data_IF_428719230652
#
_entry.id   IF_428719230652
#
_cell.length_a   1.000
_cell.length_b   1.000
_cell.length_c   1.000
_cell.angle_alpha   90.00
_cell.angle_beta   90.00
_cell.angle_gamma   90.00
#
_symmetry.space_group_name_H-M   'P 1'
#
loop_
_entity.id
_entity.type
_entity.pdbx_description
1 polymer ?
#
# COMPACT_ATOMS: atom_id res chain seq x y z
N UNK A 1 13.66 19.21 -7.81
CA UNK A 1 12.46 19.39 -8.05
C UNK A 1 11.68 17.75 -7.35
N UNK A 2 12.25 16.78 -7.35
CA UNK A 2 11.76 15.47 -6.57
C UNK A 2 11.61 15.61 -5.10
N UNK A 3 12.94 16.41 -4.73
CA UNK A 3 12.90 16.40 -3.20
C UNK A 3 11.22 17.27 -2.71
N UNK A 4 11.58 18.19 -3.11
CA UNK A 4 10.19 19.08 -2.79
C UNK A 4 9.12 18.65 -3.24
N UNK A 5 8.61 17.82 -3.77
CA UNK A 5 7.67 16.83 -4.04
C UNK A 5 7.62 15.89 -3.25
N UNK A 6 8.54 15.25 -2.82
CA UNK A 6 8.51 14.20 -1.49
C UNK A 6 7.99 14.77 -0.48
N UNK A 7 8.61 15.93 0.19
CA UNK A 7 8.27 16.94 0.86
C UNK A 7 6.83 16.80 0.71
N UNK A 8 6.11 17.63 -0.03
CA UNK A 8 5.06 16.94 0.11
C UNK A 8 3.92 16.48 -0.05
N UNK A 9 4.08 15.25 -0.53
CA UNK A 9 3.83 13.85 0.15
C UNK A 9 4.02 13.41 1.31
N UNK A 10 4.91 13.53 1.98
CA UNK A 10 5.44 13.08 3.20
C UNK A 10 4.19 14.17 4.07
N UNK A 11 3.92 15.40 3.16
CA UNK A 11 3.37 16.44 4.56
C UNK A 11 1.53 16.44 4.00
N UNK A 12 1.24 15.02 3.40
CA UNK A 12 -0.21 15.75 2.53
C UNK A 12 -0.88 15.89 3.72
N UNK A 13 -1.51 15.46 5.03
CA UNK A 13 -2.23 16.25 6.53
C UNK A 13 -2.12 17.60 6.46
N UNK A 14 -1.04 18.09 6.40
CA UNK A 14 -0.92 19.59 5.97
C UNK A 14 -1.30 20.36 4.75
N UNK A 15 -0.77 19.48 3.89
CA UNK A 15 -0.67 20.30 2.25
C UNK A 15 -1.83 20.38 1.61
N UNK A 16 -3.36 19.40 2.33
CA UNK A 16 -4.54 19.45 1.84
C UNK A 16 -5.03 20.22 2.41
N UNK A 17 -5.41 20.73 3.71
CA UNK A 17 -6.17 22.36 4.14
C UNK A 17 -5.43 23.36 3.74
N UNK A 18 -3.99 23.41 3.47
CA UNK A 18 -3.07 24.51 3.73
C UNK A 18 -4.02 25.02 2.00
N UNK A 19 -3.82 24.14 0.99
CA UNK A 19 -4.59 23.78 -0.29
C UNK A 19 -5.90 24.30 -0.14
N UNK A 20 -7.01 23.82 0.29
CA UNK A 20 -8.23 24.55 0.55
C UNK A 20 -8.69 25.99 0.74
N UNK A 21 -7.74 26.13 1.97
CA UNK A 21 -7.79 27.47 2.27
C UNK A 21 -7.31 28.88 1.21
N UNK A 22 -5.98 28.19 0.32
CA UNK A 22 -5.38 28.63 -0.53
C UNK A 22 -6.34 29.07 -1.81
N UNK A 23 -6.98 28.00 -2.37
CA UNK A 23 -8.08 28.05 -3.28
C UNK A 23 -9.46 28.87 -2.97
N UNK A 24 -9.97 28.81 -1.94
CA UNK A 24 -10.80 30.03 -1.38
C UNK A 24 -10.33 31.60 -1.33
N UNK A 25 -8.94 31.88 -0.93
CA UNK A 25 -8.21 32.90 -1.04
C UNK A 25 -8.00 33.43 -2.49
N UNK A 26 -7.53 32.79 -3.34
CA UNK A 26 -7.26 33.17 -4.28
C UNK A 26 -8.34 33.24 -5.57
N UNK A 27 -9.69 32.26 -5.18
CA UNK A 27 -10.76 32.55 -6.12
C UNK A 27 -11.83 33.64 -5.51
N UNK A 28 -11.50 33.89 -4.33
CA UNK A 28 -12.01 35.22 -3.40
C UNK A 28 -11.03 36.77 -4.25
N UNK A 29 -9.80 36.69 -4.56
CA UNK A 29 -9.11 38.17 -4.90
C UNK A 29 -9.45 37.92 -6.42
N UNK A 30 -8.92 36.95 -7.29
CA UNK A 30 -8.99 36.73 -8.52
C UNK A 30 -10.52 35.92 -9.37
N UNK A 31 -10.75 36.24 -10.65
CA UNK A 31 -11.73 35.03 -10.80
C UNK A 31 -10.89 33.99 -11.34
N UNK A 32 -11.55 33.03 -10.53
CA UNK A 32 -11.23 31.52 -10.70
C UNK A 32 -11.76 30.88 -12.27
N UNK A 33 -12.43 31.35 -13.03
CA UNK A 33 -12.93 30.49 -13.91
C UNK A 33 -12.30 30.37 -15.09
N UNK A 34 -10.92 30.80 -15.57
CA UNK A 34 -9.59 30.09 -16.02
C UNK A 34 -9.29 28.87 -15.62
N UNK A 35 -9.54 28.76 -14.55
CA UNK A 35 -8.43 27.37 -13.37
C UNK A 35 -9.14 26.23 -14.11
N UNK A 36 -10.45 26.27 -14.94
CA UNK A 36 -11.50 25.24 -15.37
C UNK A 36 -10.43 24.46 -16.50
N UNK A 37 -9.64 25.55 -17.11
CA UNK A 37 -8.75 24.51 -17.92
C UNK A 37 -7.92 23.24 -17.37
N UNK A 38 -7.65 24.11 -16.17
CA UNK A 38 -6.61 22.70 -15.39
C UNK A 38 -7.14 21.24 -15.07
N UNK A 39 -8.87 21.33 -15.06
CA UNK A 39 -9.27 19.84 -14.76
C UNK A 39 -9.28 19.22 -15.11
N UNK A 40 -9.26 18.52 -16.81
CA UNK A 40 -8.93 17.91 -17.14
C UNK A 40 -7.61 17.11 -17.40
N UNK A 41 -6.28 18.23 -17.10
CA UNK A 41 -4.80 17.70 -17.13
C UNK A 41 -4.67 17.49 -15.96
N UNK A 42 -5.08 18.03 -14.55
CA UNK A 42 -5.39 17.38 -13.50
C UNK A 42 -5.75 16.35 -13.28
N UNK A 43 -6.85 15.87 -13.61
CA UNK A 43 -7.58 14.95 -13.56
C UNK A 43 -6.72 13.33 -13.66
N UNK A 44 -6.30 13.61 -15.70
CA UNK A 44 -5.20 12.84 -16.25
C UNK A 44 -4.14 12.75 -15.47
N UNK A 45 -3.09 13.54 -14.64
CA UNK A 45 -2.45 13.20 -13.91
C UNK A 45 -2.35 12.74 -12.56
N UNK A 46 -4.01 12.67 -12.34
CA UNK A 46 -4.02 12.26 -10.84
C UNK A 46 -4.21 10.49 -10.85
N UNK A 47 -4.96 10.19 -12.39
CA UNK A 47 -5.52 9.18 -12.09
C UNK A 47 -4.05 8.05 -12.71
N UNK A 48 -3.68 8.74 -14.25
CA UNK A 48 -2.48 8.26 -14.69
C UNK A 48 -0.92 6.88 -14.16
N UNK A 49 -0.52 7.81 -12.95
CA UNK A 49 0.19 7.33 -12.32
C UNK A 49 0.47 6.06 -11.14
N UNK A 50 -1.16 6.33 -10.83
CA UNK A 50 -1.55 4.92 -10.08
C UNK A 50 -1.24 3.93 -10.91
N UNK A 51 -1.73 3.92 -12.47
CA UNK A 51 -1.93 2.68 -13.11
C UNK A 51 -0.67 2.17 -13.46
N UNK A 52 0.57 3.14 -13.36
CA UNK A 52 2.13 3.21 -14.44
C UNK A 52 3.18 2.37 -13.15
N UNK A 53 2.76 2.24 -11.67
CA UNK A 53 2.96 2.08 -10.30
C UNK A 53 2.78 0.43 -10.00
N UNK A 54 1.40 0.15 -10.42
CA UNK A 54 0.95 -1.10 -10.56
C UNK A 54 1.18 -2.49 -10.61
N UNK A 55 1.31 -3.09 -9.74
CA UNK A 55 1.76 -4.28 -9.69
C UNK A 55 0.80 -5.45 -10.43
N UNK A 56 0.80 -5.73 -11.98
CA UNK A 56 -0.09 -6.02 -12.70
C UNK A 56 -0.07 -7.55 -12.18
N UNK A 57 1.36 -7.95 -11.83
CA UNK A 57 1.89 -9.84 -11.78
C UNK A 57 1.11 -9.93 -10.47
N UNK A 58 0.69 -9.19 -9.91
CA UNK A 58 -0.26 -9.59 -8.42
C UNK A 58 -2.29 -10.13 -8.51
N UNK A 59 -2.14 -9.44 -9.69
CA UNK A 59 -3.59 -9.77 -10.16
C UNK A 59 -4.09 -11.26 -10.19
N UNK A 60 -2.87 -11.91 -10.59
CA UNK A 60 -2.60 -13.44 -10.88
C UNK A 60 -2.20 -14.35 -10.03
N UNK A 61 -1.95 -13.47 -8.53
CA UNK A 61 -1.58 -14.52 -7.24
C UNK A 61 -3.05 -15.03 -6.92
N UNK A 62 -2.81 -16.05 -5.97
CA UNK A 62 -3.94 -16.78 -5.15
C UNK A 62 -4.60 -15.44 -4.22
N UNK A 63 -5.86 -15.60 -5.01
CA UNK A 63 -6.78 -14.83 -3.66
C UNK A 63 -7.66 -15.83 -2.94
N UNK A 64 -8.60 -15.74 -1.30
CA UNK A 64 -9.28 -16.35 -0.82
C UNK A 64 -10.61 -15.99 -1.69
N UNK A 65 -11.53 -16.38 -2.26
CA UNK A 65 -12.53 -15.82 -2.90
C UNK A 65 -13.65 -15.54 -2.05
N UNK A 66 -13.98 -16.01 -1.36
CA UNK A 66 -15.09 -15.47 -0.03
C UNK A 66 -14.46 -14.02 0.54
N UNK A 67 -13.07 -13.80 0.79
CA UNK A 67 -12.95 -12.88 1.26
C UNK A 67 -13.24 -11.52 0.56
N UNK A 68 -12.58 -11.89 -1.07
CA UNK A 68 -12.84 -10.85 -2.07
C UNK A 68 -14.03 -10.12 -2.24
N UNK A 69 -15.14 -11.35 -1.95
CA UNK A 69 -16.52 -11.25 -2.26
C UNK A 69 -16.89 -10.21 -1.14
N UNK A 70 -16.82 -11.08 -0.33
CA UNK A 70 -17.61 -10.32 1.36
C UNK A 70 -16.94 -8.55 0.97
N UNK A 71 -15.70 -8.18 0.77
CA UNK A 71 -15.11 -7.13 0.18
C UNK A 71 -15.95 -6.22 -0.52
N UNK A 72 -16.11 -6.50 -1.91
CA UNK A 72 -16.79 -6.13 -2.84
C UNK A 72 -18.34 -5.63 -2.58
N UNK A 73 -18.47 -6.70 -1.27
CA UNK A 73 -20.42 -6.71 -0.68
C UNK A 73 -20.45 -5.70 -0.11
N UNK A 74 -19.37 -5.16 0.90
CA UNK A 74 -19.74 -4.16 1.88
C UNK A 74 -19.41 -3.32 0.86
N UNK A 75 -18.37 -3.16 -0.20
CA UNK A 75 -18.10 -1.51 -0.85
C UNK A 75 -19.45 -1.08 -1.89
N UNK A 76 -19.91 -2.24 -2.38
CA UNK A 76 -20.96 -1.81 -3.33
C UNK A 76 -22.20 -1.87 -2.79
N UNK A 77 -22.66 -2.59 -1.63
CA UNK A 77 -24.09 -2.53 -1.45
C UNK A 77 -24.13 -1.79 -0.29
N UNK A 78 -23.35 -2.02 0.99
CA UNK A 78 -23.60 -2.13 2.28
C UNK A 78 -22.99 -0.27 2.12
N UNK A 79 -21.67 0.32 1.98
CA UNK A 79 -21.23 1.86 1.82
C UNK A 79 -22.03 2.81 0.85
N UNK A 80 -22.66 2.48 -0.44
CA UNK A 80 -23.43 2.93 -0.82
C UNK A 80 -24.87 3.45 -0.28
N UNK A 81 -25.47 2.53 0.49
CA UNK A 81 -26.77 2.60 1.00
C UNK A 81 -26.71 3.25 2.41
N UNK A 82 -25.66 2.84 2.95
CA UNK A 82 -25.18 4.32 3.92
C UNK A 82 -25.27 5.92 3.60
N UNK A 83 -24.32 6.19 2.32
CA UNK A 83 -24.13 7.09 1.93
C UNK A 83 -25.49 7.93 1.51
N UNK A 84 -25.71 7.26 0.72
CA UNK A 84 -27.38 7.28 0.49
C UNK A 84 -28.36 7.74 1.47
N UNK A 85 -28.35 6.97 2.90
CA UNK A 85 -29.35 6.87 3.47
C UNK A 85 -28.70 8.50 4.47
N UNK A 86 -27.43 9.01 4.41
CA UNK A 86 -26.78 9.94 5.61
C UNK A 86 -27.08 11.17 4.47
N UNK A 87 -26.92 10.92 2.97
CA UNK A 87 -27.34 12.16 2.36
C UNK A 87 -29.02 12.31 2.28
N UNK A 88 -30.00 11.85 2.44
CA UNK A 88 -31.42 11.82 3.05
C UNK A 88 -31.47 12.60 3.68
N UNK A 89 -30.74 11.94 5.35
CA UNK A 89 -31.13 12.56 6.47
C UNK A 89 -30.59 14.45 6.63
N UNK A 90 -29.36 13.96 6.14
CA UNK A 90 -28.29 15.71 6.17
C UNK A 90 -28.09 16.70 5.56
N UNK A 91 -28.57 16.23 4.10
CA UNK A 91 -28.38 16.91 2.45
C UNK A 91 -29.64 17.01 2.06
N UNK A 92 -30.93 16.28 2.48
CA UNK A 92 -32.16 16.28 1.75
C UNK A 92 -32.70 17.75 0.73
N UNK A 93 -31.69 18.54 1.12
CA UNK A 93 -32.39 20.75 0.68
C UNK A 93 -31.13 20.44 -0.59
N UNK A 94 -30.29 19.36 -0.82
CA UNK A 94 -29.16 20.04 -1.09
C UNK A 94 -28.15 19.08 -2.35
N UNK A 95 -29.40 18.66 -3.38
CA UNK A 95 -29.37 17.85 -4.03
C UNK A 95 -27.82 17.08 -4.46
N UNK A 96 -27.11 18.21 -5.01
CA UNK A 96 -25.65 17.82 -5.71
C UNK A 96 -24.96 17.18 -4.78
N UNK A 97 -24.70 18.15 -3.23
CA UNK A 97 -23.97 18.02 -2.20
C UNK A 97 -24.26 16.37 -1.54
N UNK A 98 -25.48 15.70 -1.47
CA UNK A 98 -26.10 14.50 -1.23
C UNK A 98 -25.70 13.79 -2.53
N UNK A 99 -25.73 13.78 -3.61
CA UNK A 99 -24.65 13.22 -4.84
C UNK A 99 -22.97 12.96 -4.79
N UNK A 100 -22.83 13.64 -4.11
CA UNK A 100 -21.01 13.67 -3.88
C UNK A 100 -21.24 12.97 -2.64
N UNK A 101 -21.58 13.02 -1.91
CA UNK A 101 -21.67 11.72 -0.75
C UNK A 101 -21.91 10.72 -1.41
N UNK A 102 -23.15 10.40 -2.29
CA UNK A 102 -22.50 9.22 -2.91
C UNK A 102 -21.68 8.92 -4.20
N UNK A 103 -20.99 9.60 -4.47
CA UNK A 103 -19.98 9.20 -5.56
C UNK A 103 -18.85 8.54 -4.41
N UNK A 104 -18.56 9.39 -3.45
CA UNK A 104 -17.87 9.52 -2.16
C UNK A 104 -17.74 7.67 -1.82
N UNK A 105 -19.37 7.37 -1.49
CA UNK A 105 -19.96 5.96 -1.30
C UNK A 105 -19.57 4.82 -2.78
N UNK A 106 -19.71 5.20 -3.73
CA UNK A 106 -19.74 4.62 -4.87
C UNK A 106 -18.23 4.15 -4.92
N UNK A 107 -17.48 4.98 -5.55
CA UNK A 107 -16.11 4.78 -5.76
C UNK A 107 -14.76 4.43 -4.74
N UNK A 108 -14.94 2.81 -4.58
CA UNK A 108 -14.07 2.55 -2.95
C UNK A 108 -12.48 2.27 -4.24
N UNK A 109 -11.70 2.54 -3.08
CA UNK A 109 -10.45 2.14 -3.35
C UNK A 109 -9.67 3.19 -4.11
N UNK A 110 -8.68 4.11 -3.32
CA UNK A 110 -7.86 5.25 -3.82
C UNK A 110 -6.39 4.45 -4.28
N UNK A 111 -5.84 5.28 -4.92
CA UNK A 111 -4.37 4.81 -5.19
C UNK A 111 -3.01 4.37 -3.64
N UNK A 112 -4.05 4.80 -3.10
CA UNK A 112 -3.27 4.95 -1.75
C UNK A 112 -3.83 3.91 -0.78
N UNK A 113 -4.67 3.49 -0.78
CA UNK A 113 -5.14 1.83 -0.33
C UNK A 113 -4.04 0.77 -0.20
N UNK A 114 -3.57 0.85 -1.49
CA UNK A 114 -2.42 -0.37 -1.34
C UNK A 114 -1.09 -0.14 -0.38
N UNK A 115 -0.44 1.27 0.06
CA UNK A 115 0.31 2.13 0.55
C UNK A 115 -0.09 1.78 1.92
N UNK A 116 -1.60 2.43 2.52
CA UNK A 116 -1.95 2.30 3.60
C UNK A 116 -2.11 0.71 4.17
N UNK A 117 -2.84 -0.01 3.42
CA UNK A 117 -2.53 -1.69 3.88
C UNK A 117 -1.30 -1.97 4.13
N UNK A 118 -0.23 -1.68 3.34
CA UNK A 118 1.35 -1.67 4.08
C UNK A 118 1.52 -1.13 4.88
N UNK A 119 1.60 -0.14 5.47
CA UNK A 119 1.67 0.94 6.59
C UNK A 119 1.25 -0.12 7.69
N UNK A 120 0.07 -0.63 7.52
CA UNK A 120 -0.49 -1.35 8.52
C UNK A 120 -0.32 -3.01 8.34
N UNK A 121 0.37 -3.29 7.70
CA UNK A 121 0.76 -4.74 7.65
C UNK A 121 -0.15 -5.84 7.32
N UNK A 122 -0.86 -5.37 6.54
CA UNK A 122 -2.09 -6.43 5.98
C UNK A 122 -1.78 -6.72 4.96
N UNK A 123 -2.74 -7.56 3.84
CA UNK A 123 -2.34 -7.81 2.73
C UNK A 123 -2.32 -7.36 1.74
N UNK A 124 -1.47 -6.91 1.73
CA UNK A 124 -0.79 -5.52 0.01
C UNK A 124 -1.14 -6.48 -1.18
N UNK A 125 -1.38 -8.28 -1.68
CA UNK A 125 -1.50 -8.54 -2.98
C UNK A 125 -3.35 -8.98 -3.03
N UNK A 126 -3.51 -8.77 -2.03
CA UNK A 126 -5.49 -8.67 -1.76
C UNK A 126 -5.75 -7.03 -1.77
N UNK A 127 -4.99 -6.18 -1.34
CA UNK A 127 -5.33 -4.56 -1.73
C UNK A 127 -5.07 -4.34 -3.06
N UNK A 128 -4.42 -4.60 -3.61
CA UNK A 128 -3.77 -4.63 -5.48
C UNK A 128 -4.83 -5.02 -5.78
N UNK A 129 -5.38 -6.57 -5.93
CA UNK A 129 -6.63 -6.72 -6.33
C UNK A 129 -7.93 -6.17 -6.04
N UNK A 130 -8.26 -5.90 -4.56
CA UNK A 130 -9.33 -5.11 -4.76
C UNK A 130 -9.74 -3.79 -5.15
N UNK A 131 -8.78 -3.26 -5.14
CA UNK A 131 -8.21 -1.32 -5.90
C UNK A 131 -8.62 -1.91 -6.90
N UNK A 132 -8.23 -3.06 -7.74
CA UNK A 132 -8.57 -2.94 -9.64
C UNK A 132 -9.79 -3.34 -9.56
N UNK A 133 -10.13 -4.08 -9.15
CA UNK A 133 -11.62 -4.65 -8.87
C UNK A 133 -12.53 -3.75 -8.95
N UNK A 134 -12.17 -2.94 -7.66
CA UNK A 134 -13.09 -2.02 -7.10
C UNK A 134 -13.54 -0.98 -8.20
N UNK A 135 -12.33 -0.63 -8.67
CA UNK A 135 -12.09 0.69 -9.63
C UNK A 135 -13.38 0.19 -11.27
N UNK A 136 -13.06 -1.08 -11.22
CA UNK A 136 -13.42 -1.32 -12.74
C UNK A 136 -15.09 -1.73 -12.26
N UNK A 137 -15.68 -2.27 -11.36
CA UNK A 137 -17.08 -2.57 -10.22
C UNK A 137 -17.82 -1.04 -10.08
N UNK A 138 -16.58 -0.07 -9.88
CA UNK A 138 -16.95 1.07 -9.53
C UNK A 138 -17.64 1.47 -10.73
N UNK A 139 -16.52 2.04 -12.04
CA UNK A 139 -16.76 2.64 -12.97
C UNK A 139 -18.09 2.06 -13.89
N UNK A 140 -18.75 0.61 -13.98
CA UNK A 140 -19.32 -0.01 -14.57
C UNK A 140 -20.77 0.48 -13.62
N UNK A 141 -20.55 0.30 -12.47
CA UNK A 141 -22.04 0.72 -11.63
C UNK A 141 -22.15 2.31 -10.96
N UNK A 142 -21.53 2.67 -10.88
CA UNK A 142 -21.92 4.16 -10.53
C UNK A 142 -22.86 4.98 -11.55
N UNK A 143 -22.69 4.97 -12.69
CA UNK A 143 -24.51 5.56 -13.73
C UNK A 143 -25.98 4.64 -13.16
N UNK A 144 -25.10 3.36 -12.54
CA UNK A 144 -26.85 2.70 -12.45
C UNK A 144 -27.30 3.10 -11.29
N UNK A 145 -26.48 3.01 -10.03
CA UNK A 145 -26.35 3.63 -8.55
C UNK A 145 -27.17 4.88 -8.49
N UNK A 146 -26.88 5.74 -9.49
CA UNK A 146 -26.80 7.14 -9.82
C UNK A 146 -28.00 7.87 -10.57
N UNK A 147 -28.44 6.59 -11.43
CA UNK A 147 -30.07 6.62 -12.30
C UNK A 147 -31.13 6.36 -11.46
N UNK A 148 -30.74 5.13 -10.03
CA UNK A 148 -31.74 4.25 -9.04
C UNK A 148 -32.02 5.11 -7.82
N UNK A 149 -30.83 6.29 -7.59
CA UNK A 149 -30.89 6.72 -6.07
C UNK A 149 -31.06 8.05 -6.12
N UNK A 150 -30.70 8.47 -7.19
CA UNK A 150 -30.66 9.88 -7.42
C UNK A 150 -31.59 11.13 -8.98
N UNK A 151 -31.82 9.78 -9.92
CA UNK A 151 -31.85 10.07 -11.00
C UNK A 151 -33.46 11.03 -11.03
N UNK A 152 -33.58 10.98 -9.74
CA UNK A 152 -35.19 11.62 -9.68
C UNK A 152 -35.48 13.36 -9.94
N UNK A 153 -33.96 13.43 -8.54
CA UNK A 153 -33.35 14.89 -8.75
C UNK A 153 -32.80 15.24 -9.24
N UNK A 154 -31.88 14.53 -9.88
CA UNK A 154 -30.37 15.34 -10.76
C UNK A 154 -30.72 14.16 -12.31
N UNK A 155 -31.62 15.42 -13.39
CA UNK A 155 -31.12 14.94 -14.93
C UNK A 155 -29.85 14.57 -15.21
N UNK A 156 -29.40 13.06 -15.46
CA UNK A 156 -28.48 12.56 -15.64
C UNK A 156 -28.26 12.22 -17.67
N UNK A 157 -27.55 12.47 -18.46
CA UNK A 157 -27.62 11.71 -19.43
C UNK A 157 -26.46 11.00 -19.30
N UNK A 158 -27.13 9.27 -18.96
CA UNK A 158 -26.55 7.93 -18.57
C UNK A 158 -25.20 7.65 -19.52
N UNK A 159 -25.65 7.80 -20.92
CA UNK A 159 -25.05 7.30 -21.84
C UNK A 159 -23.71 8.83 -22.20
N UNK A 160 -23.84 9.74 -21.97
CA UNK A 160 -22.87 10.71 -22.13
C UNK A 160 -22.06 10.56 -20.99
N UNK A 161 -22.52 9.81 -19.79
CA UNK A 161 -21.66 9.82 -18.41
C UNK A 161 -20.86 8.80 -18.69
N UNK A 162 -21.28 7.66 -19.28
CA UNK A 162 -20.77 6.52 -19.67
C UNK A 162 -19.40 6.50 -20.26
N UNK A 163 -19.58 7.54 -21.31
CA UNK A 163 -18.24 7.51 -22.12
C UNK A 163 -17.46 8.61 -22.02
N UNK A 164 -17.88 9.99 -21.23
CA UNK A 164 -16.69 10.71 -20.48
C UNK A 164 -16.57 9.76 -19.18
N UNK A 165 -16.74 8.80 -18.67
CA UNK A 165 -16.10 7.91 -17.51
C UNK A 165 -15.51 7.32 -18.32
N UNK A 166 -15.29 6.71 -19.27
CA UNK A 166 -14.77 6.18 -20.32
C UNK A 166 -13.53 6.25 -20.80
N UNK A 167 -13.48 7.95 -20.83
CA UNK A 167 -12.20 8.24 -21.15
C UNK A 167 -11.48 9.18 -20.58
N UNK A 168 -11.82 9.41 -19.51
CA UNK A 168 -11.69 10.32 -17.87
C UNK A 168 -10.90 9.08 -17.25
N UNK A 169 -11.41 8.01 -17.12
CA UNK A 169 -10.10 6.79 -16.08
C UNK A 169 -10.03 5.91 -16.90
N UNK A 170 -10.48 5.42 -17.90
CA UNK A 170 -9.79 4.30 -18.61
C UNK A 170 -8.47 4.85 -19.67
N UNK A 171 -8.92 6.00 -20.42
CA UNK A 171 -7.78 6.66 -21.23
C UNK A 171 -6.49 6.81 -20.12
N UNK A 172 -5.99 7.33 -19.08
CA UNK A 172 -5.33 7.52 -18.26
C UNK A 172 -4.79 6.06 -17.84
N UNK A 173 -5.40 5.47 -17.77
CA UNK A 173 -5.06 3.59 -17.02
C UNK A 173 -4.36 3.09 -18.07
N UNK A 174 -4.99 3.04 -19.26
CA UNK A 174 -4.40 2.41 -20.31
C UNK A 174 -2.80 3.09 -20.75
N UNK A 175 -2.86 4.47 -20.94
CA UNK A 175 -1.84 5.08 -21.05
C UNK A 175 -0.92 4.94 -20.16
N UNK A 176 -1.04 4.78 -18.70
CA UNK A 176 -0.12 4.21 -17.47
C UNK A 176 0.59 2.90 -17.83
N UNK A 177 -0.30 2.11 -18.68
CA UNK A 177 -0.40 0.57 -18.17
C UNK A 177 0.96 0.22 -19.74
N UNK A 178 0.63 1.26 -20.50
CA UNK A 178 1.44 1.07 -21.94
C UNK A 178 2.93 2.11 -21.56
N UNK A 179 2.88 2.89 -20.99
CA UNK A 179 4.00 3.53 -19.86
C UNK A 179 5.10 2.15 -19.01
N UNK A 180 4.08 1.93 -18.30
CA UNK A 180 4.39 0.72 -17.37
C UNK A 180 5.20 -0.33 -18.20
N UNK A 181 4.75 -0.69 -19.48
CA UNK A 181 5.42 -1.57 -20.57
C UNK A 181 6.70 -1.38 -20.97
N UNK A 182 6.73 -0.04 -21.13
CA UNK A 182 8.15 0.54 -22.26
C UNK A 182 8.82 0.65 -21.35
N UNK A 183 8.95 1.37 -19.95
CA UNK A 183 9.76 1.60 -19.19
C UNK A 183 10.63 0.39 -18.85
N UNK A 184 9.73 -0.60 -18.28
CA UNK A 184 10.17 -2.07 -17.98
C UNK A 184 10.96 -2.70 -19.05
N UNK A 185 10.89 -2.55 -20.46
CA UNK A 185 11.70 -2.90 -21.52
C UNK A 185 12.72 -2.19 -21.52
N UNK A 186 12.39 -0.82 -21.55
CA UNK A 186 13.87 0.04 -21.75
C UNK A 186 14.89 0.19 -20.65
N UNK A 187 14.50 0.12 -18.98
CA UNK A 187 15.34 0.17 -18.02
C UNK A 187 15.47 -1.26 -17.36
N UNK A 188 14.87 -2.04 -17.54
CA UNK A 188 14.77 -3.52 -16.62
C UNK A 188 13.48 -3.29 -15.46
N UNK A 189 13.22 -4.72 -14.95
CA UNK A 189 12.21 -4.24 -13.72
C UNK A 189 12.87 -4.08 -12.65
N UNK A 190 14.19 -4.52 -12.56
CA UNK A 190 14.80 -4.16 -10.71
C UNK A 190 15.12 -2.42 -11.07
N UNK A 191 15.39 -2.00 -12.24
CA UNK A 191 15.84 -0.34 -12.24
C UNK A 191 14.54 0.67 -12.03
N UNK A 192 13.15 -0.08 -13.19
CA UNK A 192 12.00 0.43 -12.89
C UNK A 192 11.35 0.85 -11.44
N UNK A 193 11.81 -0.61 -10.71
CA UNK A 193 10.91 -0.54 -9.13
C UNK A 193 11.85 0.34 -8.36
N UNK A 194 13.34 0.00 -8.37
CA UNK A 194 14.11 0.64 -7.55
C UNK A 194 14.20 2.30 -7.40
N UNK A 195 14.11 2.74 -8.64
CA UNK A 195 14.76 4.03 -9.08
C UNK A 195 13.34 4.83 -10.07
N UNK A 196 12.59 4.66 -10.66
CA UNK A 196 11.74 5.02 -11.73
C UNK A 196 10.06 5.08 -11.17
N UNK A 197 9.78 3.76 -10.11
CA UNK A 197 8.25 3.65 -9.75
C UNK A 197 8.23 4.90 -8.58
N UNK A 198 8.77 4.75 -7.71
CA UNK A 198 8.16 5.66 -6.18
C UNK A 198 8.61 7.31 -7.15
N UNK A 199 8.71 7.96 -8.48
CA UNK A 199 8.12 9.36 -8.95
C UNK A 199 7.25 9.32 -9.11
N UNK A 200 6.33 8.72 -9.49
CA UNK A 200 5.03 8.70 -9.94
C UNK A 200 3.99 9.32 -9.27
N UNK A 201 4.10 8.66 -7.66
CA UNK A 201 3.13 9.12 -6.92
C UNK A 201 3.00 10.24 -6.35
N UNK A 202 4.54 11.04 -6.62
CA UNK A 202 4.57 12.20 -6.47
C UNK A 202 3.88 13.46 -7.40
N UNK A 203 3.74 13.04 -8.95
CA UNK A 203 3.19 13.38 -9.62
C UNK A 203 1.67 13.19 -9.36
N UNK A 204 0.71 12.26 -8.91
CA UNK A 204 -0.44 12.33 -8.22
C UNK A 204 -1.25 13.28 -7.09
N UNK A 205 0.33 12.97 -6.25
CA UNK A 205 0.21 14.22 -5.19
C UNK A 205 0.05 15.09 -5.86
N UNK A 206 0.52 15.70 -6.45
CA UNK A 206 0.28 17.27 -6.91
C UNK A 206 -0.65 17.68 -7.83
N UNK A 207 -1.22 16.78 -8.45
CA UNK A 207 -2.64 16.69 -8.64
C UNK A 207 -3.47 17.22 -8.09
N UNK A 208 -3.99 15.80 -7.38
CA UNK A 208 -4.12 16.05 -6.52
C UNK A 208 -4.43 17.15 -5.54
N UNK A 209 -3.27 17.91 -5.21
CA UNK A 209 -3.58 18.89 -4.27
C UNK A 209 -3.61 20.09 -5.30
N UNK A 210 -3.74 20.21 -6.59
CA UNK A 210 -3.62 21.13 -7.67
C UNK A 210 -5.50 21.34 -8.07
N UNK A 211 -5.95 19.84 -7.99
CA UNK A 211 -7.41 19.77 -8.30
C UNK A 211 -8.46 20.43 -7.33
N UNK A 212 -8.00 20.43 -5.75
CA UNK A 212 -8.64 20.87 -4.55
C UNK A 212 -9.10 21.80 -4.80
N UNK A 213 -7.29 22.98 -5.21
CA UNK A 213 -7.19 24.30 -5.28
C UNK A 213 -8.11 25.15 -6.20
N UNK A 214 -8.34 24.32 -6.84
CA UNK A 214 -9.52 24.65 -8.18
C UNK A 214 -10.96 24.55 -7.43
N UNK A 215 -11.22 23.56 -7.13
CA UNK A 215 -12.01 23.16 -6.59
C UNK A 215 -12.57 24.26 -5.72
N UNK A 216 -11.65 24.86 -4.73
CA UNK A 216 -11.93 25.74 -3.65
C UNK A 216 -12.46 27.04 -4.05
N UNK A 217 -11.13 27.00 -5.06
CA UNK A 217 -11.25 28.75 -5.84
C UNK A 217 -12.31 28.69 -6.75
N UNK A 218 -12.81 27.84 -7.37
CA UNK A 218 -14.43 28.15 -8.19
C UNK A 218 -15.86 28.25 -7.08
N UNK A 219 -15.66 27.76 -5.72
CA UNK A 219 -17.04 28.06 -4.91
C UNK A 219 -16.53 28.60 -3.97
N UNK A 220 -14.89 29.53 -3.82
CA UNK A 220 -14.71 30.38 -3.07
C UNK A 220 -15.61 31.74 -2.57
N UNK A 221 -16.32 32.10 -3.45
CA UNK A 221 -17.51 33.44 -3.18
C UNK A 221 -18.48 32.97 -2.41
N UNK A 222 -18.44 31.74 -2.52
CA UNK A 222 -19.99 31.14 -1.85
C UNK A 222 -19.71 30.67 -0.39
N UNK A 223 -18.03 30.14 -0.28
CA UNK A 223 -17.86 29.76 0.82
C UNK A 223 -18.11 31.17 1.75
N UNK A 224 -17.34 31.62 1.20
CA UNK A 224 -17.30 33.41 2.43
C UNK A 224 -18.39 34.20 2.80
N UNK A 225 -19.31 33.64 1.32
CA UNK A 225 -20.28 34.64 1.72
C UNK A 225 -21.58 33.15 2.98
N UNK A 226 -21.18 31.74 3.03
CA UNK A 226 -21.80 31.11 4.11
C UNK A 226 -20.96 29.97 4.43
N UNK A 227 -19.74 30.53 5.07
CA UNK A 227 -18.74 29.66 6.00
C UNK A 227 -19.25 28.93 6.83
N UNK A 228 -20.71 28.47 7.11
CA UNK A 228 -21.37 27.64 8.21
C UNK A 228 -21.64 26.22 6.77
N UNK A 229 -21.39 26.17 5.64
CA UNK A 229 -21.66 25.36 4.94
C UNK A 229 -20.71 24.32 4.45
N UNK A 230 -19.26 24.88 5.28
CA UNK A 230 -18.51 23.73 4.89
C UNK A 230 -18.41 22.73 6.26
N UNK A 231 -18.87 23.75 7.46
CA UNK A 231 -18.94 23.03 8.40
C UNK A 231 -20.11 21.96 8.44
N UNK A 232 -20.86 22.34 7.87
CA UNK A 232 -22.37 21.46 8.07
C UNK A 232 -21.82 20.40 7.42
N UNK A 233 -20.83 20.51 6.49
CA UNK A 233 -20.55 18.98 5.36
C UNK A 233 -19.81 18.26 6.07
N UNK A 234 -18.99 18.75 7.52
CA UNK A 234 -18.10 17.61 8.22
C UNK A 234 -19.01 16.78 9.29
N UNK A 235 -20.60 17.41 9.44
CA UNK A 235 -21.44 16.15 10.23
C UNK A 235 -20.97 14.93 9.45
N UNK A 236 -22.38 14.69 8.00
CA UNK A 236 -22.23 13.73 7.44
C UNK A 236 -20.99 13.12 6.87
N UNK A 237 -19.76 13.36 6.55
CA UNK A 237 -18.72 12.95 6.08
C UNK A 237 -17.93 12.37 7.49
N UNK A 238 -17.97 12.71 8.36
CA UNK A 238 -17.69 12.05 9.81
C UNK A 238 -18.60 11.12 10.32
N UNK A 239 -19.66 10.98 9.88
CA UNK A 239 -20.58 10.22 10.67
C UNK A 239 -20.76 8.62 9.27
N UNK A 240 -20.41 9.63 8.35
CA UNK A 240 -20.00 8.08 7.24
C UNK A 240 -18.76 7.44 7.13
N UNK A 241 -17.54 7.84 7.19
CA UNK A 241 -16.29 7.47 7.78
C UNK A 241 -16.21 6.54 9.56
N UNK A 242 -16.76 7.40 10.18
CA UNK A 242 -16.89 6.31 11.42
C UNK A 242 -18.20 5.14 11.50
N UNK A 243 -18.82 4.92 10.43
CA UNK A 243 -19.57 4.21 10.15
C UNK A 243 -18.73 3.19 9.64
N UNK A 244 -18.15 3.27 8.39
CA UNK A 244 -17.20 3.27 7.54
C UNK A 244 -16.18 1.92 8.34
N UNK A 245 -15.17 2.88 9.10
CA UNK A 245 -14.53 2.18 10.21
C UNK A 245 -15.16 1.40 10.88
N UNK A 246 -16.18 1.48 11.57
CA UNK A 246 -16.48 0.33 12.60
C UNK A 246 -17.62 -0.51 11.87
N UNK A 247 -17.90 -0.61 10.91
CA UNK A 247 -18.42 -1.80 10.71
C UNK A 247 -17.25 -2.77 10.26
N UNK A 248 -16.70 -2.03 8.99
CA UNK A 248 -15.48 -3.20 8.77
C UNK A 248 -14.39 -3.66 9.63
N UNK A 249 -14.30 -2.95 10.59
CA UNK A 249 -13.63 -3.03 11.61
C UNK A 249 -13.89 -4.58 12.32
N UNK A 250 -15.72 -4.43 12.40
CA UNK A 250 -16.56 -5.35 13.22
C UNK A 250 -15.70 -6.63 12.17
N UNK A 251 -16.29 -6.61 10.61
CA UNK A 251 -16.78 -7.26 9.85
C UNK A 251 -15.18 -8.26 9.61
N UNK A 252 -14.16 -7.14 9.68
CA UNK A 252 -13.02 -7.80 9.78
C UNK A 252 -12.21 -8.72 10.76
N UNK A 253 -12.28 -8.50 12.20
CA UNK A 253 -12.52 -8.64 13.40
C UNK A 253 -13.05 -10.25 13.55
N UNK A 254 -14.41 -10.87 13.16
CA UNK A 254 -14.89 -11.65 13.30
C UNK A 254 -14.77 -12.68 12.34
N UNK A 255 -14.68 -12.21 11.34
CA UNK A 255 -14.40 -13.54 9.72
C UNK A 255 -13.35 -13.24 8.95
N UNK A 256 -12.41 -12.35 9.20
CA UNK A 256 -10.72 -12.41 8.93
C UNK A 256 -10.01 -12.59 9.65
N UNK A 257 -8.86 -12.75 9.25
CA UNK A 257 -7.22 -13.01 9.29
C UNK A 257 -7.06 -11.80 9.72
N UNK A 258 -6.01 -11.26 10.44
CA UNK A 258 -5.76 -9.39 10.48
C UNK A 258 -5.26 -9.10 9.48
N UNK A 259 -4.33 -9.87 8.73
CA UNK A 259 -4.22 -9.18 7.53
C UNK A 259 -5.46 -8.76 6.14
N UNK A 260 -5.75 -9.39 5.74
CA UNK A 260 -6.87 -9.44 5.68
C UNK A 260 -8.44 -8.98 5.80
N UNK A 261 -8.27 -8.40 7.03
CA UNK A 261 -9.03 -7.81 7.84
C UNK A 261 -8.67 -6.12 7.83
N UNK A 262 -7.21 -5.90 8.07
CA UNK A 262 -6.79 -4.76 7.75
C UNK A 262 -6.79 -3.81 6.26
N UNK A 263 -6.95 -5.06 4.96
CA UNK A 263 -6.99 -4.79 3.89
C UNK A 263 -8.65 -4.46 3.18
N UNK A 264 -9.70 -5.20 3.93
CA UNK A 264 -11.13 -4.81 4.32
C UNK A 264 -11.17 -3.06 4.61
N UNK A 265 -10.43 -2.98 5.66
CA UNK A 265 -10.90 -1.44 6.42
C UNK A 265 -9.83 -0.85 4.84
N UNK A 266 -9.01 -0.42 5.37
CA UNK A 266 -8.48 0.57 3.83
C UNK A 266 -9.14 0.44 2.59
N UNK A 267 -9.19 -0.90 2.22
CA UNK A 267 -10.13 -1.14 0.95
C UNK A 267 -11.76 -0.76 0.75
N UNK A 268 -12.03 -0.05 1.82
CA UNK A 268 -13.34 0.46 2.53
C UNK A 268 -13.14 1.61 2.50
N UNK A 269 -12.64 2.36 3.13
CA UNK A 269 -12.20 3.57 4.24
C UNK A 269 -11.68 4.12 2.56
N UNK A 270 -10.68 4.07 2.26
CA UNK A 270 -9.73 4.62 1.37
C UNK A 270 -10.82 4.89 0.06
N UNK A 271 -11.87 5.61 -0.26
CA UNK A 271 -12.44 6.07 -1.20
C UNK A 271 -11.56 6.83 -2.17
N UNK A 272 -11.86 6.41 -3.52
CA UNK A 272 -11.44 7.09 -4.80
C UNK A 272 -11.68 8.69 -4.90
N UNK A 273 -11.75 9.49 -4.27
CA UNK A 273 -12.32 11.02 -4.08
C UNK A 273 -11.50 11.46 -5.36
N UNK A 274 -10.41 10.83 -5.91
CA UNK A 274 -9.79 11.28 -7.32
C UNK A 274 -10.81 11.16 -8.43
N UNK A 275 -11.40 9.88 -8.54
CA UNK A 275 -12.06 10.01 -9.31
C UNK A 275 -13.54 10.68 -9.31
N UNK A 276 -14.14 10.26 -8.15
CA UNK A 276 -14.98 11.10 -7.62
C UNK A 276 -15.55 12.70 -7.88
N UNK A 277 -13.97 13.49 -7.84
CA UNK A 277 -13.60 14.87 -7.88
C UNK A 277 -13.84 14.96 -9.44
N UNK A 278 -12.98 14.31 -10.18
CA UNK A 278 -13.26 14.42 -12.12
C UNK A 278 -14.35 14.03 -12.71
N UNK A 279 -15.34 12.98 -12.12
CA UNK A 279 -17.06 13.08 -12.76
C UNK A 279 -17.68 14.04 -12.18
N UNK A 280 -17.45 14.37 -10.91
CA UNK A 280 -18.18 15.82 -10.79
C UNK A 280 -17.79 17.18 -11.06
N UNK A 281 -16.61 17.47 -12.01
CA UNK A 281 -16.48 18.60 -12.64
C UNK A 281 -16.87 18.89 -14.18
N UNK A 282 -16.83 17.37 -14.27
CA UNK A 282 -16.07 16.99 -16.14
C UNK A 282 -18.31 16.90 -16.62
N UNK A 283 -18.36 15.69 -15.77
CA UNK A 283 -20.01 15.37 -16.15
C UNK A 283 -20.63 16.20 -15.73
N UNK A 284 -20.48 16.82 -14.55
CA UNK A 284 -21.83 17.89 -14.13
C UNK A 284 -21.36 19.74 -14.50
N UNK A 285 -20.39 19.96 -15.07
CA UNK A 285 -19.71 21.32 -15.18
C UNK A 285 -19.78 22.09 -13.87
N UNK A 286 -20.77 23.04 -14.25
CA UNK A 286 -20.95 24.21 -12.91
C UNK A 286 -21.82 23.71 -11.76
N UNK A 287 -22.55 22.35 -11.67
CA UNK A 287 -23.16 21.93 -10.68
C UNK A 287 -22.58 21.00 -9.73
N UNK A 288 -21.53 20.59 -11.17
CA UNK A 288 -19.99 19.82 -10.57
C UNK A 288 -19.11 20.29 -9.49
N UNK A 289 -19.12 21.93 -9.12
CA UNK A 289 -18.38 22.42 -8.52
C UNK A 289 -19.28 22.43 -6.89
N UNK A 290 -20.00 22.44 -6.92
CA UNK A 290 -21.30 22.02 -5.25
C UNK A 290 -20.73 20.73 -4.99
N UNK A 291 -20.27 19.41 -6.21
CA UNK A 291 -19.87 18.26 -5.87
C UNK A 291 -18.84 17.80 -5.42
N UNK A 292 -18.16 19.07 -5.85
CA UNK A 292 -16.71 18.66 -5.78
C UNK A 292 -16.44 19.23 -4.30
N UNK A 293 -16.98 20.50 -3.71
CA UNK A 293 -16.80 20.93 -2.65
C UNK A 293 -16.82 19.65 -1.32
N UNK A 294 -17.74 18.59 -1.38
CA UNK A 294 -18.12 17.56 0.03
C UNK A 294 -17.05 16.78 -0.50
N UNK A 295 -16.23 16.43 -1.84
CA UNK A 295 -15.14 15.66 -1.91
C UNK A 295 -14.34 16.27 -1.58
N UNK A 296 -13.53 17.62 -1.77
CA UNK A 296 -12.75 18.18 -1.11
C UNK A 296 -11.95 18.25 0.08
N UNK A 297 -13.80 18.42 0.81
CA UNK A 297 -13.53 18.44 2.25
C UNK A 297 -13.59 16.78 2.49
N UNK A 298 -14.14 15.91 2.39
CA UNK A 298 -13.38 14.78 2.76
C UNK A 298 -12.27 13.95 2.23
N UNK A 299 -11.33 14.34 1.57
CA UNK A 299 -9.99 14.14 1.70
C UNK A 299 -9.59 14.77 3.01
N UNK A 300 -9.65 15.83 3.44
CA UNK A 300 -9.29 16.11 5.38
C UNK A 300 -9.51 15.18 6.15
N UNK A 301 -10.75 14.69 5.81
CA UNK A 301 -11.33 13.54 7.05
C UNK A 301 -10.69 11.83 6.39
N UNK A 302 -10.52 12.07 5.14
CA UNK A 302 -9.93 10.34 5.08
C UNK A 302 -8.52 10.31 4.96
N UNK A 303 -7.74 10.98 4.81
CA UNK A 303 -6.25 11.18 5.14
C UNK A 303 -5.85 11.10 6.27
N UNK A 304 -6.45 12.20 7.07
CA UNK A 304 -5.83 11.88 8.79
C UNK A 304 -6.68 10.73 8.88
N UNK A 305 -7.93 10.40 8.93
CA UNK A 305 -8.28 9.31 9.42
C UNK A 305 -7.85 7.61 9.52
N UNK A 306 -7.26 7.72 8.46
CA UNK A 306 -6.56 6.93 7.75
C UNK A 306 -5.16 6.46 8.84
N UNK A 307 -4.41 7.60 9.15
CA UNK A 307 -3.20 7.99 9.59
C UNK A 307 -3.32 7.22 11.19
N UNK A 308 -4.57 7.43 11.72
CA UNK A 308 -5.19 7.74 13.10
C UNK A 308 -5.30 6.19 13.12
N UNK A 309 -6.30 5.45 11.82
CA UNK A 309 -6.58 4.46 12.18
C UNK A 309 -4.84 3.41 12.05
N UNK A 310 -4.19 3.31 11.26
CA UNK A 310 -2.83 2.57 11.82
C UNK A 310 -2.47 2.26 13.17
N UNK A 311 -2.43 3.42 14.11
CA UNK A 311 -2.42 3.08 15.51
C UNK A 311 -3.28 2.42 15.98
N UNK A 312 -4.56 2.57 15.30
CA UNK A 312 -6.34 2.31 16.38
C UNK A 312 -6.11 0.32 15.77
N UNK A 313 -6.07 0.26 15.20
CA UNK A 313 -5.61 -1.33 14.04
C UNK A 313 -5.47 -2.00 15.22
N UNK A 314 -4.36 -2.11 15.58
CA UNK A 314 -3.19 -2.83 17.09
C UNK A 314 -4.12 -3.26 18.10
N UNK A 315 -4.99 -2.25 18.29
CA UNK A 315 -6.07 -2.66 19.61
C UNK A 315 -7.28 -3.48 18.99
N UNK A 316 -7.75 -3.23 17.72
CA UNK A 316 -8.51 -3.75 17.32
C UNK A 316 -8.49 -5.49 17.27
N UNK A 317 -7.15 -5.60 16.30
CA UNK A 317 -6.64 -6.72 15.48
C UNK A 317 -5.07 -7.18 15.91
N UNK A 318 -4.78 -6.71 16.70
CA UNK A 318 -3.86 -7.06 17.51
C UNK A 318 -2.28 -6.41 16.99
N UNK A 319 -1.33 -6.95 17.97
CA UNK A 319 -0.16 -6.15 17.29
C UNK A 319 0.55 -6.64 16.22
N UNK A 320 1.26 -5.72 15.17
CA UNK A 320 1.70 -5.66 14.38
C UNK A 320 2.62 -7.57 14.41
N UNK A 321 2.90 -8.39 13.37
CA UNK A 321 3.40 -9.19 13.48
C UNK A 321 4.55 -8.82 13.15
N UNK A 322 5.63 -9.22 14.31
CA UNK A 322 7.30 -8.65 13.88
C UNK A 322 7.73 -9.57 12.98
N UNK A 323 8.70 -8.73 11.65
CA UNK A 323 8.98 -9.82 10.84
C UNK A 323 9.91 -10.54 11.11
N UNK A 324 9.57 -11.88 10.89
CA UNK A 324 10.36 -13.13 11.38
C UNK A 324 11.90 -13.60 11.12
N UNK A 325 12.79 -14.19 11.59
CA UNK A 325 13.56 -14.57 10.49
C UNK A 325 14.02 -15.80 9.24
N UNK A 326 12.47 -16.08 9.86
CA UNK A 326 12.20 -16.92 8.40
C UNK A 326 12.07 -15.98 6.85
N UNK A 327 11.81 -14.76 7.19
CA UNK A 327 11.35 -13.93 5.86
C UNK A 327 12.29 -13.34 5.29
N UNK A 328 13.77 -13.91 5.99
CA UNK A 328 14.91 -13.37 5.77
C UNK A 328 16.07 -14.40 5.03
N UNK A 329 15.59 -15.36 5.41
CA UNK A 329 16.27 -16.84 5.20
C UNK A 329 16.37 -17.27 4.21
N UNK A 330 17.31 -17.63 3.02
CA UNK A 330 17.33 -18.25 2.29
C UNK A 330 17.50 -19.89 2.66
N UNK A 331 16.42 -20.93 1.32
CA UNK A 331 16.10 -22.18 1.87
C UNK A 331 16.92 -22.41 1.34
N UNK A 332 18.27 -23.50 1.97
CA UNK A 332 19.32 -24.05 1.68
C UNK A 332 20.32 -24.46 2.58
N UNK A 333 21.22 -25.19 3.46
CA UNK A 333 22.24 -25.17 4.23
C UNK A 333 22.96 -26.30 3.42
N UNK A 334 24.32 -25.90 2.69
CA UNK A 334 25.21 -26.61 2.30
C UNK A 334 25.64 -27.42 3.44
N UNK A 335 25.62 -28.88 3.91
CA UNK A 335 26.02 -29.52 4.91
C UNK A 335 27.02 -30.79 4.48
N UNK A 336 27.84 -30.96 5.20
CA UNK A 336 29.05 -32.26 5.28
C UNK A 336 28.88 -32.96 6.30
N UNK A 337 29.16 -33.98 6.53
CA UNK A 337 29.42 -35.33 7.41
C UNK A 337 31.18 -35.04 7.95
N UNK A 338 30.81 -34.91 9.50
CA UNK A 338 32.66 -35.05 10.22
C UNK A 338 33.55 -35.74 9.47
N UNK A 339 33.27 -37.08 8.83
CA UNK A 339 34.27 -38.09 8.18
C UNK A 339 34.67 -37.64 6.94
N UNK A 340 34.60 -36.59 6.89
CA UNK A 340 34.79 -35.80 5.42
C UNK A 340 36.12 -35.10 6.04
N UNK A 341 36.61 -34.26 4.91
CA UNK A 341 38.17 -34.16 4.83
C UNK A 341 38.38 -32.32 4.61
N UNK A 342 39.10 -31.50 5.58
CA UNK A 342 39.46 -29.67 4.82
C UNK A 342 38.85 -29.60 3.33
N UNK A 343 39.58 -30.67 2.74
CA UNK A 343 40.00 -30.41 0.96
C UNK A 343 38.20 -30.28 0.66
N UNK A 344 37.09 -31.30 0.92
CA UNK A 344 35.94 -31.29 0.55
C UNK A 344 35.12 -30.11 1.07
N UNK A 345 35.43 -29.81 2.26
CA UNK A 345 34.96 -28.12 2.45
C UNK A 345 35.32 -27.24 1.62
N UNK A 346 36.57 -26.90 1.50
CA UNK A 346 37.03 -26.39 0.24
C UNK A 346 36.35 -26.14 -0.97
N UNK A 347 36.13 -27.43 -1.87
CA UNK A 347 35.84 -27.95 -2.65
C UNK A 347 34.30 -27.18 -2.99
N UNK A 348 33.62 -27.76 -2.08
CA UNK A 348 32.09 -27.66 -1.93
C UNK A 348 32.20 -25.54 -2.15
N UNK A 349 32.87 -25.00 -0.85
CA UNK A 349 32.70 -23.65 -0.84
C UNK A 349 32.97 -23.06 -2.52
N UNK A 350 33.79 -23.39 -2.79
CA UNK A 350 34.63 -22.84 -4.13
C UNK A 350 32.95 -23.21 -5.74
N UNK A 351 32.77 -24.64 -5.57
CA UNK A 351 32.40 -24.54 -6.57
C UNK A 351 30.29 -24.36 -6.05
N UNK A 352 29.74 -23.84 -5.00
CA UNK A 352 29.26 -23.26 -4.99
C UNK A 352 28.41 -22.05 -4.58
N UNK A 353 29.72 -21.60 -4.73
CA UNK A 353 29.79 -19.79 -4.19
C UNK A 353 29.24 -19.47 -3.30
N UNK A 354 29.68 -20.44 -2.20
CA UNK A 354 29.15 -19.66 -0.36
C UNK A 354 30.55 -20.04 0.31
N UNK A 355 30.08 -19.30 1.58
CA UNK A 355 31.18 -18.14 2.38
C UNK A 355 31.26 -19.41 4.16
N UNK A 356 30.30 -20.50 4.36
CA UNK A 356 30.04 -21.45 4.89
C UNK A 356 29.30 -22.81 5.01
N UNK A 357 29.89 -23.78 5.40
CA UNK A 357 29.08 -24.72 5.76
C UNK A 357 29.06 -25.70 6.81
N UNK A 358 28.07 -26.51 6.85
CA UNK A 358 27.49 -27.17 8.45
C UNK A 358 28.47 -28.52 8.36
N UNK A 359 28.96 -28.66 9.73
CA UNK A 359 29.38 -29.92 9.98
C UNK A 359 28.26 -31.13 10.65
N UNK A 360 28.15 -32.22 10.08
CA UNK A 360 26.99 -33.18 10.72
C UNK A 360 27.97 -34.17 11.20
N UNK A 361 27.80 -35.02 12.43
CA UNK A 361 27.78 -35.93 13.17
C UNK A 361 27.00 -37.62 12.41
N UNK A 362 27.12 -38.41 12.21
CA UNK A 362 26.69 -39.63 11.85
C UNK A 362 25.10 -39.77 12.36
N UNK A 363 24.72 -38.49 13.13
CA UNK A 363 23.16 -38.38 14.00
C UNK A 363 22.48 -37.27 13.22
N UNK A 364 23.21 -36.70 11.74
CA UNK A 364 22.02 -35.84 11.21
C UNK A 364 22.34 -34.71 12.41
N UNK A 365 23.27 -34.66 13.53
CA UNK A 365 23.72 -33.56 14.31
C UNK A 365 24.12 -32.74 14.05
N UNK A 366 24.00 -31.59 14.11
CA UNK A 366 25.19 -30.19 13.79
C UNK A 366 26.46 -30.40 14.76
N UNK A 367 27.88 -30.57 14.49
CA UNK A 367 28.65 -30.33 15.81
C UNK A 367 29.30 -29.14 15.36
N UNK A 368 29.30 -28.82 14.17
CA UNK A 368 29.87 -27.40 14.12
C UNK A 368 29.64 -26.35 13.06
N UNK A 369 29.86 -25.26 12.26
CA UNK A 369 29.86 -24.57 11.53
C UNK A 369 31.36 -23.90 11.21
N UNK A 370 32.01 -24.50 9.57
CA UNK A 370 33.13 -23.88 8.74
C UNK A 370 32.45 -22.92 8.38
N UNK A 371 33.65 -21.59 8.28
CA UNK A 371 33.67 -20.52 7.67
C UNK A 371 34.71 -20.46 6.89
N UNK A 372 34.86 -19.61 5.97
CA UNK A 372 36.47 -19.21 5.41
C UNK A 372 37.19 -18.51 6.44
N UNK A 373 36.94 -17.96 7.18
CA UNK A 373 37.80 -17.67 8.23
C UNK A 373 38.60 -18.81 9.17
N UNK A 374 37.97 -19.72 9.35
CA UNK A 374 38.46 -20.95 10.37
C UNK A 374 39.08 -21.95 8.83
N UNK A 375 39.06 -21.84 7.67
CA UNK A 375 39.60 -22.61 6.72
C UNK A 375 40.92 -21.73 6.49
N UNK A 376 41.24 -20.32 6.98
CA UNK A 376 42.18 -19.21 6.81
C UNK A 376 43.05 -19.65 7.68
N UNK A 377 42.64 -19.59 8.96
CA UNK A 377 43.38 -20.09 10.49
C UNK A 377 43.91 -21.35 10.25
N UNK A 378 42.75 -22.05 10.11
CA UNK A 378 43.56 -23.71 9.78
C UNK A 378 44.40 -23.78 8.76
N UNK A 379 44.80 -23.00 7.31
CA UNK A 379 45.81 -22.88 6.56
C UNK A 379 46.88 -22.27 6.97
N UNK A 380 46.65 -21.40 8.04
CA UNK A 380 48.04 -20.62 8.32
C UNK A 380 48.44 -20.77 9.76
N UNK A 381 47.71 -21.92 10.33
CA UNK A 381 48.30 -23.00 11.60
C UNK A 381 49.09 -24.28 10.46
N UNK A 382 49.41 -24.33 9.24
CA UNK A 382 49.64 -25.42 8.31
C UNK A 382 49.00 -26.54 8.19
N UNK A 383 47.60 -26.72 8.82
CA UNK A 383 47.07 -28.06 8.82
C UNK A 383 46.72 -28.31 7.12
N UNK A 384 47.06 -29.57 7.17
CA UNK A 384 47.15 -30.48 6.02
C UNK A 384 45.56 -31.08 5.45
N UNK A 385 45.37 -30.34 4.07
CA UNK A 385 44.06 -30.47 3.38
C UNK A 385 43.31 -31.88 3.62
N UNK A 386 43.99 -32.73 3.95
CA UNK A 386 43.61 -34.26 4.27
C UNK A 386 43.08 -34.13 5.61
N UNK A 387 42.89 -33.51 6.40
CA UNK A 387 43.12 -33.27 8.21
C UNK A 387 41.22 -33.49 8.21
N UNK A 388 40.50 -34.71 8.73
CA UNK A 388 39.43 -35.00 8.59
C UNK A 388 38.34 -33.79 9.69
N UNK A 389 37.33 -33.72 9.46
CA UNK A 389 36.43 -32.40 10.32
C UNK A 389 35.97 -32.96 11.58
N UNK A 390 36.37 -34.22 11.81
CA UNK A 390 36.15 -34.98 13.24
C UNK A 390 37.38 -34.32 14.44
N UNK A 391 38.74 -33.92 13.18
CA UNK A 391 39.56 -33.89 14.36
C UNK A 391 40.06 -32.40 14.90
N UNK A 392 38.90 -31.50 14.04
CA UNK A 392 38.69 -30.00 14.23
C UNK A 392 37.53 -29.57 14.67
N UNK A 393 38.41 -29.08 16.31
CA UNK A 393 37.39 -28.23 17.26
C UNK A 393 36.63 -26.93 16.74
N UNK A 394 35.37 -27.41 15.94
CA UNK A 394 34.32 -26.53 16.00
C UNK A 394 33.62 -25.44 17.12
N UNK A 395 33.70 -24.27 16.96
CA UNK A 395 33.08 -23.55 17.94
C UNK A 395 31.15 -24.27 17.78
N UNK A 396 30.78 -24.50 18.77
CA UNK A 396 29.05 -24.65 18.74
C UNK A 396 28.31 -23.67 18.29
N UNK A 397 27.81 -24.00 17.11
CA UNK A 397 26.46 -22.66 16.58
C UNK A 397 25.53 -21.90 16.95
N UNK A 398 25.61 -20.84 16.95
CA UNK A 398 23.99 -20.55 17.81
C UNK A 398 23.10 -20.80 17.01
N UNK A 399 21.94 -21.67 17.80
CA UNK A 399 20.52 -22.14 16.94
C UNK A 399 19.66 -21.28 17.31
N UNK A 400 18.95 -20.93 16.60
CA UNK A 400 17.86 -20.18 16.84
C UNK A 400 16.42 -20.97 16.09
N UNK A 401 15.43 -20.37 16.64
CA UNK A 401 13.71 -21.04 15.97
C UNK A 401 13.49 -19.74 15.31
N UNK A 402 13.35 -20.51 13.98
CA UNK A 402 12.27 -19.16 12.38
C UNK A 402 11.65 -18.77 12.94
N UNK A 403 10.42 -18.84 14.09
CA UNK A 403 9.92 -17.81 13.95
C UNK A 403 9.91 -16.78 15.42
N UNK A 404 12.02 -16.30 15.64
CA UNK A 404 11.99 -15.77 16.01
C UNK A 404 12.06 -14.32 15.95
N UNK A 405 11.61 -13.58 16.62
CA UNK A 405 11.47 -11.83 15.81
C UNK A 405 12.58 -11.89 15.28
N UNK A 406 13.19 -10.84 14.55
CA UNK A 406 14.72 -10.43 14.21
C UNK A 406 14.76 -9.39 14.98
N UNK A 407 14.64 -8.65 15.01
CA UNK A 407 14.99 -7.73 16.68
C UNK A 407 15.81 -8.32 18.19
N UNK A 408 14.86 -9.68 18.33
CA UNK A 408 15.26 -10.69 19.03
C UNK A 408 16.60 -11.44 18.84
N UNK A 409 16.75 -11.49 17.30
CA UNK A 409 17.82 -12.22 17.28
C UNK A 409 19.00 -11.28 17.05
N UNK A 410 18.81 -10.18 16.17
CA UNK A 410 20.04 -8.87 16.38
C UNK A 410 20.59 -8.82 18.49
N UNK A 411 19.77 -8.43 18.96
CA UNK A 411 19.86 -8.60 20.16
C UNK A 411 21.03 -9.80 20.63
N UNK A 412 20.45 -10.89 20.46
CA UNK A 412 21.25 -12.18 20.71
C UNK A 412 22.98 -12.25 20.00
N UNK A 413 22.63 -11.81 18.45
CA UNK A 413 24.03 -11.53 17.88
C UNK A 413 24.81 -10.72 18.12
N UNK A 414 24.65 -9.78 18.99
CA UNK A 414 25.03 -8.32 19.82
C UNK A 414 25.65 -9.36 20.75
N UNK A 415 24.74 -9.30 21.61
CA UNK A 415 25.26 -9.74 22.90
C UNK A 415 26.39 -10.54 23.29
N UNK A 416 26.34 -12.08 22.27
CA UNK A 416 27.02 -12.86 22.10
C UNK A 416 28.23 -12.93 20.83
N UNK A 417 28.43 -11.88 20.43
CA UNK A 417 29.13 -11.50 19.47
C UNK A 417 29.32 -12.84 18.43
N UNK A 418 27.94 -12.95 17.82
CA UNK A 418 28.13 -14.03 16.72
C UNK A 418 27.57 -13.39 15.85
N UNK A 419 27.98 -13.21 14.74
CA UNK A 419 27.94 -12.86 12.97
C UNK A 419 27.15 -13.85 12.07
N UNK A 420 27.01 -14.91 12.56
CA UNK A 420 25.66 -16.18 11.87
C UNK A 420 25.33 -16.92 12.95
N UNK A 421 24.24 -16.79 12.89
CA UNK A 421 23.55 -17.89 13.49
C UNK A 421 22.46 -18.97 12.38
N UNK A 422 22.61 -20.16 12.91
CA UNK A 422 21.48 -21.13 12.39
C UNK A 422 20.16 -21.40 12.90
N UNK A 423 19.21 -21.57 12.13
CA UNK A 423 17.83 -20.79 11.98
C UNK A 423 17.34 -22.74 11.69
N UNK A 424 16.45 -22.89 12.72
CA UNK A 424 16.28 -24.36 12.72
C UNK A 424 14.30 -24.09 13.03
N UNK A 425 13.89 -25.21 12.58
CA UNK A 425 12.15 -24.62 12.91
C UNK A 425 11.86 -26.01 13.71
N UNK A 426 10.68 -25.71 14.02
CA UNK A 426 9.74 -26.52 15.56
C UNK A 426 10.07 -27.39 15.73
N UNK A 427 10.64 -28.31 14.80
CA UNK A 427 11.12 -29.77 15.01
C UNK A 427 12.45 -29.87 15.25
N UNK A 428 13.53 -28.65 15.21
CA UNK A 428 14.94 -28.80 15.46
C UNK A 428 15.49 -29.25 14.34
N UNK A 429 15.04 -29.52 12.98
CA UNK A 429 15.55 -29.14 12.11
C UNK A 429 16.28 -28.18 11.39
N UNK A 430 17.05 -28.13 10.60
CA UNK A 430 17.51 -26.71 10.28
C UNK A 430 16.95 -26.41 8.78
N UNK A 431 16.10 -25.02 8.77
CA UNK A 431 15.68 -24.27 7.67
C UNK A 431 16.58 -23.19 7.26
N UNK A 432 17.96 -23.00 7.48
CA UNK A 432 18.62 -22.20 6.86
C UNK A 432 19.67 -21.81 8.03
N UNK A 433 20.62 -20.52 7.27
CA UNK A 433 21.63 -19.96 8.34
C UNK A 433 21.66 -18.58 7.90
N UNK A 434 21.26 -17.51 9.00
CA UNK A 434 21.49 -16.00 8.76
C UNK A 434 22.47 -15.81 9.27
N UNK A 435 23.29 -14.88 8.37
CA UNK A 435 24.75 -13.88 8.21
C UNK A 435 24.25 -12.37 8.29
N UNK A 436 25.60 -11.91 9.01
CA UNK A 436 25.52 -10.66 8.60
C UNK A 436 24.74 -9.84 7.49
N UNK A 437 25.33 -10.61 6.24
CA UNK A 437 24.90 -9.49 4.86
C UNK A 437 23.79 -9.66 4.91
N UNK A 438 23.02 -10.97 5.28
CA UNK A 438 21.48 -11.26 5.17
C UNK A 438 20.92 -9.98 5.57
N UNK A 439 21.08 -9.93 6.78
CA UNK A 439 20.38 -8.94 7.63
C UNK A 439 20.97 -7.67 7.04
N UNK A 440 21.94 -7.21 6.82
CA UNK A 440 21.80 -5.91 6.01
C UNK A 440 21.45 -5.78 4.81
N UNK A 441 21.15 -6.70 3.89
CA UNK A 441 20.57 -6.66 2.75
C UNK A 441 19.40 -6.56 3.01
N UNK A 442 18.70 -7.45 3.80
CA UNK A 442 17.06 -6.42 4.39
C UNK A 442 16.92 -5.31 4.65
N UNK A 443 17.56 -4.67 5.40
CA UNK A 443 17.21 -3.34 5.99
C UNK A 443 18.09 -2.28 4.92
N UNK A 444 18.96 -2.54 4.00
CA UNK A 444 19.57 -1.51 3.28
C UNK A 444 18.92 -1.55 2.12
N UNK A 445 17.22 -2.43 1.92
CA UNK A 445 16.10 -1.97 1.16
C UNK A 445 15.36 -1.25 1.95
N UNK A 446 15.25 -1.14 3.69
CA UNK A 446 14.61 0.07 4.15
C UNK A 446 15.52 1.48 4.60
N UNK A 447 16.24 1.64 4.37
CA UNK A 447 16.74 2.78 3.95
C UNK A 447 16.94 3.78 2.87
N UNK A 448 16.11 2.90 1.65
CA UNK A 448 15.87 3.66 0.48
C UNK A 448 14.39 3.87 0.59
#
# INVERSE_FOLDING_TARGET
MWIRLSFLQKNLVYAIPISLILGVLFGYLIDSSVLKILILPLTILMIYPMMVTLNIKSLFTYCKPKTQILIQLVNFIIIPLVGFGIGLVFLKNTPYLAYGLLLIALLPTSGMTISWTGFAKGNVNLAIKTTIIGLILGSLLMPFYTAFFVGQTISLPILKTFIELGKVIFLPLLLGFITQIILKKIYGEMHFNKNIKSKFPLLSTLAVIGIIFVAMALKSKSIIADPLEVLYLLIPLILFYIFNYFLTSIIGKYFLSREDAITLVYGSVMRNLSVALAIALIVFGDNGVEIALIIAVAYVIQVQSAAWYIKFSEKVFGVIPEDVIKDIVEEGLFALHNNLTLYDVIKLLDEEHINSVAILNRKEKIVGLITSQIIINLLADNKSLKTKLSDIKLPTPLQINERTPIKKVLSIMKQKHKYKVLVINQKGKISGVLTKSEIISKFAGEIK
#
